data_IF_127342615906
#
_entry.id   IF_127342615906
#
_cell.length_a   1.000
_cell.length_b   1.000
_cell.length_c   1.000
_cell.angle_alpha   90.00
_cell.angle_beta   90.00
_cell.angle_gamma   90.00
#
_symmetry.space_group_name_H-M   'P 1'
#
loop_
_entity.id
_entity.type
_entity.pdbx_description
1 polymer ?
#
# COMPACT_ATOMS: atom_id res chain seq x y z
N UNK A 1 -3.03 -3.87 -16.67
CA UNK A 1 -3.42 -4.86 -16.73
C UNK A 1 -5.08 -5.18 -16.03
N UNK A 2 -5.82 -5.62 -16.83
CA UNK A 2 -7.00 -5.79 -15.82
C UNK A 2 -7.36 -7.08 -15.63
N UNK A 3 -7.39 -7.84 -14.54
CA UNK A 3 -7.62 -8.78 -14.01
C UNK A 3 -8.20 -10.38 -14.96
N UNK A 4 -7.38 -11.20 -15.09
CA UNK A 4 -8.05 -11.94 -16.08
C UNK A 4 -9.33 -12.28 -16.29
N UNK A 5 -10.13 -12.38 -15.19
CA UNK A 5 -11.54 -12.68 -15.28
C UNK A 5 -12.41 -12.00 -15.23
N UNK A 6 -11.93 -10.23 -15.62
CA UNK A 6 -12.93 -9.16 -16.29
C UNK A 6 -12.49 -9.40 -17.73
N UNK A 7 -13.35 -9.42 -19.13
CA UNK A 7 -13.75 -9.13 -20.05
C UNK A 7 -13.26 -7.86 -20.33
N UNK A 8 -13.51 -6.50 -19.85
CA UNK A 8 -13.64 -4.82 -19.55
C UNK A 8 -13.81 -4.30 -18.51
N UNK A 9 -13.39 -3.58 -18.28
CA UNK A 9 -13.75 -2.55 -16.91
C UNK A 9 -14.64 -1.91 -16.99
N UNK A 10 -15.58 -1.46 -16.70
CA UNK A 10 -17.04 -0.53 -16.84
C UNK A 10 -15.85 0.98 -17.70
N UNK A 11 -16.49 1.41 -18.66
CA UNK A 11 -15.77 2.70 -19.40
C UNK A 11 -15.58 3.64 -18.66
N UNK A 12 -14.42 4.26 -18.77
CA UNK A 12 -14.14 5.97 -17.90
C UNK A 12 -13.62 5.28 -16.57
N UNK A 13 -13.08 3.84 -16.57
CA UNK A 13 -12.52 3.27 -15.32
C UNK A 13 -11.18 2.47 -15.67
N UNK A 14 -10.59 2.96 -14.49
CA UNK A 14 -9.12 3.15 -14.70
C UNK A 14 -8.88 1.68 -13.55
N UNK A 15 -7.88 0.29 -13.74
CA UNK A 15 -7.20 -0.53 -12.48
C UNK A 15 -5.98 -0.41 -12.57
N UNK A 16 -5.86 0.64 -10.76
CA UNK A 16 -4.39 0.80 -10.58
C UNK A 16 -4.22 -0.15 -9.36
N UNK A 17 -3.07 -1.00 -10.25
CA UNK A 17 -1.93 -2.36 -9.53
C UNK A 17 -1.61 -1.63 -8.35
N UNK A 18 -1.50 -0.66 -7.80
CA UNK A 18 -0.97 -0.43 -6.38
C UNK A 18 -1.37 -0.91 -4.82
N UNK A 19 -0.43 -1.53 -4.25
CA UNK A 19 -0.55 -1.86 -2.58
C UNK A 19 -0.62 -0.71 -1.97
N UNK A 20 -1.71 -0.20 -0.92
CA UNK A 20 -1.97 0.84 0.26
C UNK A 20 -2.08 1.91 -0.66
N UNK A 21 -3.31 1.77 -1.58
CA UNK A 21 -3.29 2.97 -2.20
C UNK A 21 -5.09 3.26 -1.86
N UNK A 22 -6.07 2.18 -1.48
CA UNK A 22 -7.16 2.65 -0.72
C UNK A 22 -7.33 3.81 0.51
N UNK A 23 -6.75 4.01 1.34
CA UNK A 23 -6.08 4.71 2.09
C UNK A 23 -6.14 6.24 1.42
N UNK A 24 -5.11 6.19 0.44
CA UNK A 24 -4.96 7.16 -0.25
C UNK A 24 -5.79 8.24 -1.66
N UNK A 25 -6.63 7.09 -1.94
CA UNK A 25 -8.28 7.53 -2.58
C UNK A 25 -9.40 7.82 -1.40
N UNK A 26 -9.41 7.53 -0.04
CA UNK A 26 -9.85 7.80 1.22
C UNK A 26 -9.67 9.34 1.43
N UNK A 27 -8.42 9.46 1.19
CA UNK A 27 -7.98 10.68 1.99
C UNK A 27 -8.62 12.14 0.63
N UNK A 28 -8.35 11.29 -0.52
CA UNK A 28 -8.54 12.22 -1.49
C UNK A 28 -10.12 12.32 -2.05
N UNK A 29 -11.33 11.57 -1.00
CA UNK A 29 -12.38 11.64 -1.26
C UNK A 29 -13.06 11.24 -2.81
N UNK A 30 -11.99 10.40 -3.29
CA UNK A 30 -12.44 10.10 -4.45
C UNK A 30 -13.21 8.21 -4.49
N UNK A 31 -14.12 8.26 -5.44
CA UNK A 31 -14.62 7.22 -5.45
C UNK A 31 -13.64 5.93 -6.45
N UNK A 32 -14.10 4.76 -5.51
CA UNK A 32 -13.16 3.66 -5.73
C UNK A 32 -13.74 2.12 -5.11
N UNK A 33 -13.39 1.74 -6.22
CA UNK A 33 -13.69 0.13 -5.49
C UNK A 33 -12.61 -0.87 -5.63
N UNK A 34 -12.29 -1.78 -4.67
CA UNK A 34 -11.74 -2.37 -4.55
C UNK A 34 -11.25 -3.43 -5.71
N UNK A 35 -10.08 -3.66 -6.44
CA UNK A 35 -9.89 -4.38 -7.16
C UNK A 35 -9.79 -5.90 -7.09
N UNK A 36 -11.25 -7.03 -7.31
CA UNK A 36 -10.54 -8.53 -7.06
C UNK A 36 -9.80 -8.79 -8.39
N UNK A 37 -8.48 -9.51 -8.50
CA UNK A 37 -7.54 -9.55 -9.54
C UNK A 37 -7.65 -11.46 -9.65
N UNK A 38 -8.29 -12.26 -8.51
CA UNK A 38 -8.48 -13.65 -8.83
C UNK A 38 -8.56 -14.08 -7.02
N UNK A 39 -7.72 -14.94 -7.13
CA UNK A 39 -8.26 -16.47 -6.11
C UNK A 39 -7.06 -16.42 -5.49
N UNK A 40 -6.69 -16.89 -4.57
CA UNK A 40 -5.30 -17.46 -3.91
C UNK A 40 -5.62 -18.40 -3.03
N UNK A 41 -5.12 -19.83 -2.84
CA UNK A 41 -5.32 -20.50 -1.85
C UNK A 41 -4.69 -20.74 -0.18
N UNK A 42 -5.21 -20.50 0.70
CA UNK A 42 -4.86 -20.35 2.05
C UNK A 42 -5.22 -21.37 2.66
N UNK A 43 -4.57 -22.24 3.22
CA UNK A 43 -4.74 -22.89 4.22
C UNK A 43 -5.74 -24.14 3.64
N UNK A 44 -5.59 -24.71 2.45
CA UNK A 44 -6.59 -25.42 1.29
C UNK A 44 -7.96 -24.75 0.80
N UNK A 45 -7.86 -23.61 1.15
CA UNK A 45 -9.28 -22.87 0.80
C UNK A 45 -8.96 -21.80 -0.21
N UNK A 46 -9.88 -21.85 -1.39
CA UNK A 46 -9.84 -20.71 -1.93
C UNK A 46 -10.28 -19.27 -1.36
N UNK A 47 -9.37 -18.30 -1.28
CA UNK A 47 -10.06 -17.00 -0.68
C UNK A 47 -9.90 -16.28 -2.32
N UNK A 48 -10.56 -15.13 -1.91
CA UNK A 48 -10.58 -13.83 -3.00
C UNK A 48 -9.26 -12.89 -2.98
N UNK A 49 -8.24 -12.62 -3.92
CA UNK A 49 -7.51 -12.01 -3.50
C UNK A 49 -7.58 -10.42 -4.17
N UNK A 50 -7.47 -9.57 -3.38
CA UNK A 50 -7.86 -8.28 -4.03
C UNK A 50 -5.86 -7.33 -3.64
N UNK A 51 -6.27 -6.72 -5.26
CA UNK A 51 -4.93 -5.89 -5.80
C UNK A 51 -4.85 -4.86 -6.05
N UNK A 52 -4.73 -3.57 -5.44
CA UNK A 52 -4.98 -2.00 -5.98
C UNK A 52 -6.81 -1.85 -5.60
N UNK A 53 -7.08 -0.75 -6.71
CA UNK A 53 -8.14 -0.53 -7.15
C UNK A 53 -8.77 0.04 -8.02
N UNK A 54 -9.92 0.03 -8.50
CA UNK A 54 -10.72 0.83 -9.53
C UNK A 54 -11.15 2.31 -9.37
N UNK A 55 -10.42 3.24 -10.12
CA UNK A 55 -10.72 4.48 -10.34
C UNK A 55 -11.19 5.22 -11.47
N UNK A 56 -12.04 6.18 -11.37
CA UNK A 56 -12.36 7.12 -13.07
C UNK A 56 -11.32 7.60 -13.23
N UNK A 57 -11.06 7.78 -14.78
CA UNK A 57 -10.32 8.34 -15.82
C UNK A 57 -9.44 9.52 -15.10
N UNK A 58 -10.77 10.59 -14.70
CA UNK A 58 -9.66 11.64 -14.85
C UNK A 58 -9.42 11.82 -13.42
N UNK A 59 -9.61 10.84 -12.29
CA UNK A 59 -8.54 11.38 -11.14
C UNK A 59 -7.70 10.42 -11.21
N UNK A 60 -7.27 9.64 -12.13
CA UNK A 60 -5.88 8.66 -11.70
C UNK A 60 -4.79 9.57 -11.94
N UNK A 61 -4.45 10.47 -12.25
CA UNK A 61 -3.29 11.26 -11.98
C UNK A 61 -3.27 11.83 -10.49
N UNK A 62 -4.22 12.05 -9.89
CA UNK A 62 -4.10 12.90 -8.66
C UNK A 62 -4.52 12.16 -7.62
N UNK A 63 -4.78 11.02 -7.66
CA UNK A 63 -4.79 9.13 -6.61
C UNK A 63 -2.99 9.43 -6.86
N UNK A 64 -2.44 8.69 -8.33
CA UNK A 64 -0.99 8.53 -8.34
C UNK A 64 0.19 9.28 -7.43
N UNK A 65 -0.68 10.81 -7.63
CA UNK A 65 0.43 11.75 -7.43
C UNK A 65 0.90 11.89 -5.66
N UNK A 66 -0.56 11.95 -5.17
CA UNK A 66 -0.74 11.55 -3.97
C UNK A 66 -0.31 10.40 -3.42
N UNK A 67 -0.42 9.23 -4.10
CA UNK A 67 0.21 7.64 -3.99
C UNK A 67 1.49 7.48 -3.57
N UNK A 68 2.32 8.40 -4.52
CA UNK A 68 3.84 7.94 -4.79
C UNK A 68 4.10 9.04 -3.67
N UNK A 69 3.63 10.42 -3.10
CA UNK A 69 3.70 11.30 -1.79
C UNK A 69 3.33 10.41 -0.67
N UNK A 70 2.75 10.01 -0.86
CA UNK A 70 1.67 9.20 0.75
C UNK A 70 3.52 7.74 0.77
N UNK A 71 3.66 6.83 -0.41
CA UNK A 71 5.06 6.09 -0.18
C UNK A 71 6.05 6.47 -0.14
N UNK A 72 6.81 7.79 -0.26
CA UNK A 72 7.55 8.62 0.34
C UNK A 72 7.53 8.89 1.78
N UNK A 73 6.07 9.42 2.34
CA UNK A 73 6.35 9.56 3.61
C UNK A 73 6.45 8.14 4.98
N UNK A 74 5.94 7.57 4.05
CA UNK A 74 5.75 6.45 4.90
C UNK A 74 6.94 5.50 4.80
N UNK A 75 7.87 5.15 3.81
CA UNK A 75 9.18 4.87 3.62
C UNK A 75 10.06 5.67 5.09
N UNK A 76 10.08 6.89 4.20
CA UNK A 76 10.92 7.93 5.40
C UNK A 76 10.55 7.82 7.14
N UNK A 77 9.12 7.04 7.51
CA UNK A 77 8.31 7.02 9.04
C UNK A 77 9.17 5.19 9.20
N UNK A 78 9.30 4.40 8.11
CA UNK A 78 10.26 3.15 8.58
C UNK A 78 11.84 3.60 8.88
N UNK A 79 12.13 3.66 7.78
CA UNK A 79 13.58 4.72 7.74
C UNK A 79 13.51 5.16 9.70
N UNK A 80 12.85 6.20 9.89
CA UNK A 80 13.08 6.85 11.13
C UNK A 80 13.03 5.88 12.42
N UNK A 81 12.15 5.00 11.88
CA UNK A 81 11.59 4.26 13.47
C UNK A 81 12.94 2.84 12.81
N UNK A 82 13.77 2.67 12.08
CA UNK A 82 14.54 1.74 12.07
C UNK A 82 15.58 2.61 12.61
N UNK A 83 16.00 3.79 12.52
CA UNK A 83 17.43 4.77 13.24
C UNK A 83 16.90 4.93 14.14
N UNK A 84 15.73 4.89 14.99
CA UNK A 84 16.02 4.88 16.60
C UNK A 84 15.47 3.48 17.18
N UNK A 85 15.11 2.59 16.53
CA UNK A 85 15.69 1.12 16.62
C UNK A 85 17.13 0.75 17.28
N UNK A 86 17.76 1.13 16.02
CA UNK A 86 19.54 0.85 16.26
C UNK A 86 19.62 1.90 17.54
N UNK A 87 19.47 3.50 17.54
CA UNK A 87 20.12 4.09 18.61
C UNK A 87 19.54 3.75 19.59
N UNK A 88 18.50 2.98 19.84
CA UNK A 88 17.95 2.56 21.16
C UNK A 88 18.66 0.98 22.27
N UNK A 89 19.03 0.75 20.41
CA UNK A 89 19.84 -0.97 20.46
C UNK A 89 21.36 -0.55 21.23
N UNK A 90 22.02 0.18 20.46
CA UNK A 90 23.43 0.87 21.05
C UNK A 90 23.42 1.53 22.79
N UNK A 91 22.53 2.51 22.49
CA UNK A 91 22.48 2.88 23.78
C UNK A 91 22.12 1.60 25.09
N UNK A 92 21.58 0.80 24.38
CA UNK A 92 21.76 -0.32 25.71
C UNK A 92 22.78 -0.87 25.91
N UNK A 93 23.57 -1.63 24.62
CA UNK A 93 24.51 -2.09 24.72
C UNK A 93 25.63 -1.54 25.41
N UNK A 94 26.12 0.11 24.97
CA UNK A 94 26.71 1.02 26.11
C UNK A 94 26.46 0.88 27.63
N UNK A 95 25.16 0.67 27.89
CA UNK A 95 24.67 0.56 29.35
C UNK A 95 25.12 -0.72 29.97
N UNK A 96 24.99 -1.59 29.61
CA UNK A 96 25.70 -2.67 29.67
C UNK A 96 26.85 -2.86 30.06
N UNK A 97 27.95 -2.14 29.31
CA UNK A 97 29.01 -2.13 29.45
C UNK A 97 30.06 -1.29 30.53
N UNK A 98 28.59 -0.41 31.47
CA UNK A 98 29.03 -0.09 32.79
C UNK A 98 28.77 -0.59 33.83
N UNK A 99 29.75 -1.77 34.02
CA UNK A 99 30.42 -2.24 35.62
C UNK A 99 31.49 -1.51 35.95
N UNK A 100 31.08 -0.86 36.81
CA UNK A 100 32.00 -0.92 38.01
C UNK A 100 32.27 -2.49 39.19
#
# INVERSE_FOLDING_TARGET
DCPPYAASLPLGTVHLPHKNIAPTCRRLGVDYAPAMVGFEVRAGRSVPKFLGVVVCEEHVEAVEVAHRAAQIALKEKEDRKARNICDGTWRSLLNLCGCE
#
